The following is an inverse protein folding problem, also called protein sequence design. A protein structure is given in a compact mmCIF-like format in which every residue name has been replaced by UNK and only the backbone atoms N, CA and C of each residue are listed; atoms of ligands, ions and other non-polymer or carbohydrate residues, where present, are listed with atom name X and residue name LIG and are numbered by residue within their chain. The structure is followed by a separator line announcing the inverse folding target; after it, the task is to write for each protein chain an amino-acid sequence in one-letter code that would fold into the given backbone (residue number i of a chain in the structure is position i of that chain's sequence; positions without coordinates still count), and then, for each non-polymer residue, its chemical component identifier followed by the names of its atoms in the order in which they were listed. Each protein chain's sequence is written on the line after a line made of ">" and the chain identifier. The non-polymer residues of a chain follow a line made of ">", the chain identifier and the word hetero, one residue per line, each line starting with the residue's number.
data_IF_175353018350
#
_entry.id   IF_175353018350
#
_cell.length_a   1.000
_cell.length_b   1.000
_cell.length_c   1.000
_cell.angle_alpha   90.00
_cell.angle_beta   90.00
_cell.angle_gamma   90.00
#
_symmetry.space_group_name_H-M   'P 1'
#
loop_
_entity.id
_entity.type
_entity.pdbx_description
1 polymer ?
#
# COMPACT_ATOMS: atom_id res chain seq x y z
N UNK A 1 -4.46 -14.17 -22.00
CA UNK A 1 -3.29 -14.93 -21.16
C UNK A 1 -2.69 -16.22 -20.66
N UNK A 2 -1.84 -16.64 -20.37
CA UNK A 2 -1.38 -18.33 -20.74
C UNK A 2 -1.84 -19.07 -19.29
N UNK A 3 -2.80 -19.73 -19.67
CA UNK A 3 -3.05 -20.69 -18.33
C UNK A 3 -1.99 -21.50 -18.28
N UNK A 4 -1.32 -21.62 -16.94
CA UNK A 4 -0.59 -22.77 -16.44
C UNK A 4 -1.15 -24.09 -15.82
N UNK A 5 -0.61 -25.54 -15.93
CA UNK A 5 -0.95 -26.43 -14.72
C UNK A 5 -0.04 -26.03 -13.61
N UNK A 6 -0.35 -26.74 -12.61
CA UNK A 6 0.86 -27.04 -11.31
C UNK A 6 2.37 -27.80 -11.83
N UNK A 7 1.85 -28.61 -12.54
CA UNK A 7 3.42 -28.92 -12.83
C UNK A 7 4.27 -28.15 -13.84
N UNK A 8 3.86 -27.13 -14.94
CA UNK A 8 4.27 -26.49 -15.73
C UNK A 8 5.14 -25.25 -14.56
N UNK A 9 3.83 -24.46 -13.44
CA UNK A 9 4.56 -23.90 -12.19
C UNK A 9 5.57 -24.28 -12.00
N UNK A 10 5.98 -25.19 -11.24
CA UNK A 10 6.85 -26.21 -10.64
C UNK A 10 8.23 -26.12 -11.43
N UNK A 11 8.11 -26.61 -12.58
CA UNK A 11 9.17 -26.71 -13.98
C UNK A 11 9.93 -25.36 -14.21
N UNK A 12 8.72 -24.07 -14.16
CA UNK A 12 9.02 -22.77 -14.00
C UNK A 12 10.25 -22.39 -13.47
N UNK A 13 9.53 -22.37 -12.17
CA UNK A 13 9.81 -22.03 -10.66
C UNK A 13 11.64 -22.60 -10.49
N UNK A 14 11.90 -23.68 -11.09
CA UNK A 14 12.88 -24.90 -11.29
C UNK A 14 13.89 -23.94 -11.94
N UNK A 15 13.79 -23.56 -12.94
CA UNK A 15 14.39 -22.92 -14.32
C UNK A 15 14.38 -20.91 -14.21
N UNK A 16 13.73 -20.42 -15.30
CA UNK A 16 14.18 -19.16 -15.74
C UNK A 16 13.09 -18.58 -14.63
N UNK A 17 12.60 -18.76 -14.19
CA UNK A 17 11.27 -17.81 -13.16
C UNK A 17 10.70 -16.57 -14.20
N UNK A 18 10.03 -17.03 -15.33
CA UNK A 18 9.47 -16.57 -15.95
C UNK A 18 7.70 -17.29 -16.28
N UNK A 19 7.27 -16.19 -15.82
CA UNK A 19 5.51 -16.17 -15.46
C UNK A 19 4.61 -14.81 -15.99
N UNK A 20 5.84 -13.77 -16.92
CA UNK A 20 5.24 -12.95 -17.71
C UNK A 20 4.14 -13.25 -18.26
N UNK A 21 2.69 -12.61 -18.32
CA UNK A 21 1.73 -12.63 -18.86
C UNK A 21 0.76 -13.63 -18.86
N UNK A 22 1.13 -14.92 -18.01
CA UNK A 22 0.53 -15.78 -17.43
C UNK A 22 -0.51 -15.88 -16.35
N UNK A 23 -1.81 -16.51 -16.59
CA UNK A 23 -2.68 -16.23 -16.03
C UNK A 23 -2.76 -17.11 -14.50
N UNK A 24 -2.60 -16.33 -13.47
CA UNK A 24 -2.93 -16.41 -11.84
C UNK A 24 -3.60 -16.16 -11.19
N UNK A 25 -4.47 -15.86 -11.57
CA UNK A 25 -5.91 -15.11 -10.77
C UNK A 25 -6.67 -16.75 -9.77
N UNK A 26 -6.70 -16.13 -8.66
CA UNK A 26 -7.11 -16.85 -7.75
C UNK A 26 -6.21 -17.98 -7.09
N UNK A 27 -4.96 -17.97 -7.73
CA UNK A 27 -4.04 -19.08 -7.10
C UNK A 27 -3.66 -19.17 -5.86
N UNK A 28 -3.14 -19.86 -5.30
CA UNK A 28 -3.20 -20.49 -3.80
C UNK A 28 -0.94 -20.53 -4.14
N UNK A 29 -0.44 -19.44 -4.04
CA UNK A 29 0.87 -19.23 -3.91
C UNK A 29 1.54 -19.14 -2.60
N UNK A 30 0.44 -19.16 -1.26
CA UNK A 30 0.73 -18.39 0.15
C UNK A 30 2.16 -19.34 1.14
N UNK A 31 3.05 -18.73 1.14
CA UNK A 31 4.66 -18.67 1.41
C UNK A 31 5.63 -19.28 0.23
N UNK A 32 5.25 -19.28 -0.80
CA UNK A 32 6.28 -19.45 -1.59
C UNK A 32 7.23 -18.40 -1.88
N UNK A 33 8.63 -18.83 -2.20
CA UNK A 33 9.44 -18.15 -2.60
C UNK A 33 9.46 -17.42 -4.32
N UNK A 34 8.84 -16.84 -4.42
CA UNK A 34 8.86 -16.18 -5.88
C UNK A 34 9.67 -14.82 -6.04
N UNK A 35 11.25 -14.80 -4.95
CA UNK A 35 11.91 -13.69 -5.32
C UNK A 35 12.52 -13.52 -6.80
N UNK A 36 13.07 -12.66 -7.36
CA UNK A 36 13.57 -12.19 -8.75
C UNK A 36 12.29 -12.68 -9.71
N UNK A 37 11.37 -13.00 -9.86
CA UNK A 37 10.58 -13.81 -10.46
C UNK A 37 10.19 -12.77 -11.53
N UNK A 38 10.08 -13.27 -12.71
CA UNK A 38 9.43 -12.74 -13.91
C UNK A 38 7.77 -12.34 -13.85
N UNK A 39 6.94 -11.47 -13.01
CA UNK A 39 5.63 -11.81 -13.50
C UNK A 39 4.91 -10.60 -13.87
N UNK A 40 5.79 -9.93 -15.38
CA UNK A 40 5.28 -8.49 -15.89
C UNK A 40 3.80 -9.06 -16.79
N UNK A 41 2.98 -8.33 -16.95
CA UNK A 41 1.74 -8.73 -17.49
C UNK A 41 0.88 -10.10 -16.78
N UNK A 42 1.41 -10.49 -16.12
CA UNK A 42 0.88 -11.68 -15.25
C UNK A 42 -0.71 -11.24 -14.73
N UNK A 43 -1.68 -11.89 -14.74
CA UNK A 43 -2.75 -11.87 -14.00
C UNK A 43 -2.60 -12.33 -12.77
N UNK A 44 -2.80 -11.75 -11.80
CA UNK A 44 -3.06 -12.61 -9.87
C UNK A 44 -4.01 -11.88 -9.46
N UNK A 45 -5.25 -11.73 -10.08
CA UNK A 45 -6.87 -11.03 -9.53
C UNK A 45 -6.77 -12.39 -8.51
N UNK A 46 -7.50 -12.10 -7.31
CA UNK A 46 -7.10 -12.53 -6.28
C UNK A 46 -6.22 -13.83 -5.52
N UNK A 47 -5.46 -13.59 -6.10
CA UNK A 47 -4.48 -14.47 -5.75
C UNK A 47 -3.97 -14.47 -4.22
N UNK A 48 -4.27 -15.97 -3.29
CA UNK A 48 -3.54 -15.76 -2.51
C UNK A 48 -1.84 -15.39 -2.04
N UNK A 49 -1.21 -14.38 -1.45
CA UNK A 49 0.00 -14.44 -1.79
C UNK A 49 0.41 -14.17 -0.12
N UNK A 50 -0.39 -14.52 1.20
CA UNK A 50 0.03 -14.34 2.19
C UNK A 50 1.37 -14.96 2.65
N UNK A 51 2.79 -14.12 3.15
CA UNK A 51 3.89 -14.50 3.51
C UNK A 51 4.74 -15.04 2.12
N UNK A 52 4.24 -14.68 1.02
CA UNK A 52 5.16 -14.51 -0.01
C UNK A 52 6.19 -13.79 -0.27
N UNK A 53 7.33 -14.51 -0.58
CA UNK A 53 8.74 -13.67 -1.16
C UNK A 53 8.72 -13.18 -2.10
N UNK A 54 8.15 -11.84 -2.79
CA UNK A 54 8.62 -11.30 -3.92
C UNK A 54 9.04 -10.49 -4.40
N UNK A 55 10.42 -9.95 -3.13
CA UNK A 55 11.37 -9.90 -3.22
C UNK A 55 12.55 -9.36 -4.22
N UNK A 56 12.29 -8.41 -5.22
CA UNK A 56 13.31 -8.20 -6.85
C UNK A 56 12.50 -8.58 -7.84
N UNK A 57 11.10 -8.94 -7.04
CA UNK A 57 10.25 -9.35 -8.51
C UNK A 57 9.76 -8.08 -9.83
N UNK A 58 9.88 -8.46 -10.46
CA UNK A 58 9.41 -8.11 -11.87
C UNK A 58 7.64 -8.29 -11.69
N UNK A 59 7.13 -6.86 -11.64
CA UNK A 59 5.30 -7.16 -11.57
C UNK A 59 4.48 -6.36 -12.58
N UNK A 60 5.27 -5.43 -13.47
CA UNK A 60 5.25 -4.22 -14.05
C UNK A 60 4.36 -4.38 -15.18
N UNK A 61 2.86 -3.63 -14.76
CA UNK A 61 1.86 -3.64 -15.60
C UNK A 61 1.03 -5.38 -14.75
N UNK A 62 0.99 -5.83 -13.80
CA UNK A 62 0.31 -7.26 -13.08
C UNK A 62 -1.10 -6.41 -12.67
N UNK A 63 -1.56 -7.51 -13.07
CA UNK A 63 -3.16 -7.21 -12.42
C UNK A 63 -3.35 -8.16 -10.76
N UNK A 64 -2.87 -6.95 -9.91
CA UNK A 64 -3.32 -7.87 -8.55
C UNK A 64 -4.28 -7.56 -7.94
N UNK A 65 -5.46 -6.76 -8.59
CA UNK A 65 -6.77 -6.52 -8.20
C UNK A 65 -7.44 -7.67 -7.20
N UNK A 66 -7.23 -7.19 -6.03
CA UNK A 66 -8.06 -7.70 -4.71
C UNK A 66 -6.93 -8.92 -4.30
N UNK A 67 -5.81 -8.96 -4.80
CA UNK A 67 -4.75 -9.96 -4.10
C UNK A 67 -4.34 -9.90 -2.42
N UNK A 68 -4.40 -10.77 -1.96
CA UNK A 68 -4.37 -11.13 -0.48
C UNK A 68 -2.47 -11.16 -0.48
N UNK A 69 -2.05 -10.50 -0.06
CA UNK A 69 -0.80 -9.99 -0.05
C UNK A 69 -0.22 -9.54 1.52
N UNK A 70 -1.03 -10.35 2.16
CA UNK A 70 -0.70 -9.66 3.86
C UNK A 70 0.77 -10.32 4.28
N UNK A 71 1.71 -9.38 4.78
CA UNK A 71 2.88 -10.18 5.03
C UNK A 71 3.67 -10.34 4.16
N UNK A 72 3.71 -9.81 3.15
CA UNK A 72 4.36 -10.34 1.58
C UNK A 72 5.53 -9.62 1.63
N UNK A 73 7.04 -10.23 1.46
CA UNK A 73 8.09 -9.12 0.69
C UNK A 73 7.91 -8.88 -0.52
N UNK A 74 7.43 -7.45 -0.87
CA UNK A 74 7.62 -6.81 -1.88
C UNK A 74 8.78 -5.82 -1.96
N UNK A 75 9.87 -5.87 -0.96
CA UNK A 75 10.76 -5.31 -1.07
C UNK A 75 11.81 -5.41 -2.32
N UNK A 76 12.31 -4.18 -2.89
CA UNK A 76 12.89 -3.66 -4.18
C UNK A 76 12.17 -4.12 -5.25
N UNK A 77 10.81 -4.27 -5.50
CA UNK A 77 9.96 -5.04 -6.96
C UNK A 77 9.57 -4.13 -7.46
N UNK A 78 9.21 -4.38 -8.62
CA UNK A 78 9.19 -3.14 -9.55
C UNK A 78 7.41 -3.75 -10.07
N UNK A 79 6.62 -2.58 -9.68
CA UNK A 79 5.66 -2.70 -9.43
C UNK A 79 4.50 -1.44 -10.22
N UNK A 80 5.54 -1.12 -11.44
CA UNK A 80 5.23 0.38 -12.05
C UNK A 80 3.36 -0.29 -12.90
N UNK A 81 2.80 0.73 -13.07
CA UNK A 81 1.90 0.47 -13.84
C UNK A 81 0.45 -0.52 -13.18
N UNK A 82 1.51 -1.51 -12.09
CA UNK A 82 0.53 -2.45 -11.25
C UNK A 82 -0.98 -2.48 -11.00
N UNK A 83 -1.49 -2.98 -11.63
CA UNK A 83 -3.45 -2.56 -10.63
C UNK A 83 -3.65 -2.99 -9.13
N UNK A 84 -3.23 -2.71 -8.46
CA UNK A 84 -3.63 -3.18 -6.71
C UNK A 84 -4.73 -2.79 -5.87
N UNK A 85 -5.96 -2.36 -7.15
CA UNK A 85 -7.06 -2.23 -6.92
C UNK A 85 -7.59 -2.82 -5.74
N UNK A 86 -8.51 -2.61 -4.49
CA UNK A 86 -8.95 -3.67 -2.82
C UNK A 86 -7.71 -4.50 -2.84
N UNK A 87 -6.64 -4.69 -2.88
CA UNK A 87 -5.65 -5.21 -2.80
C UNK A 87 -5.27 -5.38 -0.87
N UNK A 88 -4.92 -6.51 -0.45
CA UNK A 88 -4.89 -6.51 0.88
C UNK A 88 -2.90 -6.77 0.99
N UNK A 89 -2.95 -5.73 1.73
CA UNK A 89 -1.75 -5.11 1.87
C UNK A 89 -1.07 -4.71 3.15
N UNK A 90 -1.94 -5.31 3.72
CA UNK A 90 -1.29 -5.09 5.78
C UNK A 90 -0.39 -5.76 5.95
N UNK A 91 0.42 -5.40 6.46
CA UNK A 91 2.01 -5.58 7.10
C UNK A 91 2.74 -5.88 5.92
N UNK A 92 2.69 -5.60 4.54
CA UNK A 92 3.28 -6.11 3.52
C UNK A 92 4.44 -5.42 3.49
N UNK A 93 5.47 -5.70 3.17
CA UNK A 93 6.91 -4.57 3.05
C UNK A 93 7.70 -4.23 2.29
N UNK A 94 7.20 -3.11 1.33
CA UNK A 94 7.60 -2.17 0.22
C UNK A 94 8.68 -1.55 0.11
N UNK A 95 9.41 -1.74 1.10
CA UNK A 95 10.83 -1.21 1.41
C UNK A 95 11.45 -1.06 -0.32
N UNK A 96 11.71 0.39 -0.57
CA UNK A 96 12.38 0.62 -2.06
C UNK A 96 11.71 0.42 -3.39
N UNK A 97 9.93 -0.39 -2.96
CA UNK A 97 9.40 -0.73 -4.53
C UNK A 97 8.84 0.31 -4.96
N UNK A 98 8.88 0.16 -6.16
CA UNK A 98 9.18 1.17 -7.79
C UNK A 98 7.35 1.14 -7.88
N UNK A 99 6.12 1.73 -7.37
CA UNK A 99 4.94 2.06 -7.06
C UNK A 99 4.62 2.97 -8.16
N UNK A 100 5.32 3.17 -9.31
CA UNK A 100 5.39 4.40 -10.24
C UNK A 100 3.83 3.88 -10.86
N UNK A 101 3.11 5.33 -10.67
CA UNK A 101 1.49 4.65 -11.75
C UNK A 101 0.38 3.69 -11.43
N UNK A 102 1.32 3.36 -10.11
CA UNK A 102 0.61 2.23 -9.95
C UNK A 102 -0.92 2.34 -8.95
N UNK A 103 -2.27 1.65 -9.58
CA UNK A 103 -3.51 1.60 -9.07
C UNK A 103 -3.72 0.86 -7.56
N UNK A 104 -3.73 2.25 -6.55
CA UNK A 104 -4.17 1.39 -5.27
C UNK A 104 -5.13 2.27 -4.73
N UNK A 105 -6.29 2.31 -5.57
CA UNK A 105 -7.28 2.35 -5.03
C UNK A 105 -7.94 1.23 -4.33
N UNK A 106 -8.56 2.18 -2.96
CA UNK A 106 -9.06 1.37 -1.58
C UNK A 106 -8.50 0.02 -1.38
N UNK A 107 -6.85 0.17 -1.63
CA UNK A 107 -6.14 -0.63 -0.99
C UNK A 107 -6.28 -0.92 0.15
N UNK A 108 -5.52 -1.95 1.25
CA UNK A 108 -5.57 -1.88 2.15
C UNK A 108 -4.16 -1.99 3.03
N UNK A 109 -3.25 -0.91 3.18
CA UNK A 109 -1.64 -0.36 3.61
C UNK A 109 -1.60 -0.28 4.58
N UNK A 110 -2.44 -0.99 5.84
CA UNK A 110 -2.24 -1.21 7.41
C UNK A 110 -1.03 -1.48 7.64
N UNK A 111 -0.17 -0.84 8.38
CA UNK A 111 1.39 -1.07 8.76
C UNK A 111 1.85 -1.82 7.97
N UNK A 112 1.93 -1.19 6.42
CA UNK A 112 2.59 -1.40 5.28
C UNK A 112 4.09 -0.94 5.61
N UNK A 113 5.01 -1.39 5.15
CA UNK A 113 6.31 -0.22 5.25
C UNK A 113 6.86 0.40 3.86
N UNK A 114 6.76 1.58 3.31
CA UNK A 114 6.70 1.93 2.22
C UNK A 114 8.26 3.26 2.41
N UNK A 115 8.81 2.72 3.15
CA UNK A 115 9.71 3.43 3.29
C UNK A 115 10.97 3.59 1.81
N UNK A 116 11.27 4.92 1.42
CA UNK A 116 11.95 4.65 -0.14
C UNK A 116 11.21 4.11 -0.86
N UNK A 117 10.10 3.99 -1.30
CA UNK A 117 8.74 3.59 -2.24
C UNK A 117 8.81 4.62 -3.04
N UNK A 118 8.85 4.35 -4.38
CA UNK A 118 8.85 5.70 -5.72
C UNK A 118 7.06 5.50 -5.81
N UNK A 119 6.26 6.40 -5.64
CA UNK A 119 5.13 6.53 -5.66
C UNK A 119 4.82 7.52 -7.08
N UNK A 120 5.32 8.32 -7.66
CA UNK A 120 5.04 8.76 -8.27
C UNK A 120 3.61 8.61 -9.50
N UNK A 121 2.76 9.51 -9.77
CA UNK A 121 1.64 9.02 -10.63
C UNK A 121 0.19 7.78 -10.08
N UNK A 122 0.74 7.65 -8.49
CA UNK A 122 -0.06 6.19 -8.21
C UNK A 122 -1.28 6.52 -7.36
N UNK A 123 -2.01 5.83 -8.05
CA UNK A 123 -3.44 6.46 -7.34
C UNK A 123 -3.56 5.90 -5.79
N UNK A 124 -3.68 6.46 -4.56
CA UNK A 124 -3.99 6.27 -3.47
C UNK A 124 -5.19 6.85 -2.40
N UNK A 125 -6.38 6.73 -3.85
CA UNK A 125 -7.43 7.41 -3.59
C UNK A 125 -8.04 5.82 -2.75
N UNK A 126 -8.81 6.39 -1.09
CA UNK A 126 -9.52 5.32 -0.92
C UNK A 126 -8.65 4.24 0.07
N UNK A 127 -7.17 4.70 -0.38
CA UNK A 127 -6.42 3.71 0.59
C UNK A 127 -6.20 3.74 1.61
N UNK A 128 -6.36 2.60 2.70
CA UNK A 128 -6.05 2.66 4.17
C UNK A 128 -4.59 2.66 4.78
N UNK A 129 -4.09 3.95 5.08
CA UNK A 129 -2.41 3.86 5.33
C UNK A 129 -2.43 3.92 6.66
N UNK A 130 -3.69 3.29 7.92
CA UNK A 130 -3.63 3.17 9.20
C UNK A 130 -1.85 2.64 9.66
N UNK A 131 -1.00 3.39 10.51
CA UNK A 131 0.19 2.98 11.05
C UNK A 131 1.30 2.56 10.17
N UNK A 132 1.04 3.02 8.31
CA UNK A 132 2.46 2.35 7.51
C UNK A 132 2.84 4.21 7.47
N UNK A 133 4.39 3.44 7.35
CA UNK A 133 5.65 3.43 7.58
C UNK A 133 5.93 4.39 6.15
N UNK A 134 5.46 5.48 5.96
CA UNK A 134 5.16 6.42 4.83
C UNK A 134 6.85 6.41 4.22
N UNK A 135 6.65 6.92 3.16
CA UNK A 135 7.88 7.23 2.31
C UNK A 135 8.78 8.67 2.03
N UNK A 136 8.38 9.35 3.19
CA UNK A 136 8.65 10.39 3.49
C UNK A 136 8.55 11.89 2.13
N UNK A 137 7.32 11.35 1.30
CA UNK A 137 7.68 12.37 0.36
C UNK A 137 6.46 12.06 -0.43
N UNK A 138 5.61 11.45 -0.77
CA UNK A 138 4.20 11.65 -0.77
C UNK A 138 3.15 11.00 0.31
N UNK A 139 4.15 10.16 1.05
CA UNK A 139 3.08 10.02 2.22
C UNK A 139 4.12 10.04 3.50
N UNK A 140 3.45 10.89 4.38
CA UNK A 140 4.35 10.79 5.56
C UNK A 140 3.49 11.01 6.71
N UNK A 141 4.11 10.22 7.60
CA UNK A 141 3.99 9.65 9.19
C UNK A 141 4.46 9.89 10.25
N UNK A 142 3.89 10.67 11.30
CA UNK A 142 3.99 11.07 12.81
C UNK A 142 3.45 10.48 13.90
N UNK A 143 4.12 10.04 14.65
CA UNK A 143 3.56 9.54 15.94
C UNK A 143 3.45 10.56 16.81
N UNK A 144 2.06 10.57 17.01
CA UNK A 144 1.43 11.54 18.31
C UNK A 144 1.09 10.68 19.81
N UNK A 145 1.87 10.47 20.30
CA UNK A 145 0.97 9.58 21.42
C UNK A 145 0.10 8.56 21.29
N UNK A 146 -0.83 8.77 21.17
CA UNK A 146 -2.33 7.35 21.09
C UNK A 146 -2.09 7.24 19.72
N UNK A 147 -1.73 8.88 18.94
CA UNK A 147 -2.29 8.56 17.59
C UNK A 147 -0.94 8.34 16.63
N UNK A 148 -1.12 7.41 15.50
CA UNK A 148 -0.58 7.90 14.43
C UNK A 148 -1.15 8.69 13.69
N UNK A 149 -0.72 9.62 12.78
CA UNK A 149 -0.94 10.11 12.11
C UNK A 149 -0.20 10.27 10.67
N UNK A 150 -1.07 9.76 9.65
CA UNK A 150 -0.78 9.71 8.16
C UNK A 150 -1.13 10.80 7.33
N UNK A 151 -0.36 11.05 6.38
CA UNK A 151 -0.93 12.53 5.48
C UNK A 151 -0.37 12.49 4.38
N UNK A 152 -1.20 12.70 2.52
CA UNK A 152 -1.03 12.82 1.64
C UNK A 152 -1.22 14.43 1.14
N UNK A 153 -0.93 14.45 -0.05
CA UNK A 153 -1.01 15.51 -0.78
C UNK A 153 -2.30 16.47 -0.15
N UNK A 154 -3.62 15.39 0.07
CA UNK A 154 -5.24 16.18 0.02
C UNK A 154 -5.77 15.13 0.97
N UNK A 155 -4.86 14.19 1.97
CA UNK A 155 -5.58 13.76 2.87
C UNK A 155 -4.43 13.54 4.42
N UNK A 156 -5.66 13.46 5.36
CA UNK A 156 -5.48 12.89 6.44
C UNK A 156 -5.73 11.80 6.88
N UNK A 157 -5.27 11.00 7.65
CA UNK A 157 -5.90 9.55 7.90
C UNK A 157 -5.05 9.95 9.58
N UNK A 158 -6.24 9.71 10.68
CA UNK A 158 -5.95 9.72 12.02
C UNK A 158 -6.94 8.58 12.99
N UNK A 159 -6.22 6.85 13.00
CA UNK A 159 -6.78 6.36 13.18
C UNK A 159 -7.49 5.64 12.37
N UNK A 160 -9.03 5.59 12.57
CA UNK A 160 -9.94 4.70 11.39
C UNK A 160 -10.42 6.18 10.42
N UNK A 161 -10.34 7.30 10.81
CA UNK A 161 -10.91 8.31 10.31
C UNK A 161 -9.71 8.57 9.03
N UNK A 162 -10.38 8.62 7.81
CA UNK A 162 -9.50 9.22 7.01
C UNK A 162 -10.29 10.32 6.09
N UNK A 163 -10.31 11.75 6.03
CA UNK A 163 -10.53 12.69 5.73
C UNK A 163 -9.54 13.69 4.31
N UNK A 164 -10.76 14.67 3.92
CA UNK A 164 -9.63 15.80 3.18
C UNK A 164 -8.65 16.63 4.34
N UNK A 165 -7.74 17.23 4.01
CA UNK A 165 -7.12 18.11 4.49
C UNK A 165 -8.33 19.51 5.27
N UNK A 166 -8.99 19.55 4.21
CA UNK A 166 -9.89 20.44 4.26
C UNK A 166 -10.94 19.93 5.29
N UNK A 167 -11.65 19.20 5.47
CA UNK A 167 -12.53 18.57 6.45
C UNK A 167 -12.27 18.50 8.07
N UNK A 168 -10.92 17.89 7.80
CA UNK A 168 -10.00 17.60 9.09
C UNK A 168 -9.84 19.71 9.79
N UNK A 169 -9.93 20.62 8.81
CA UNK A 169 -9.84 22.01 9.52
C UNK A 169 -10.89 22.53 9.50
N UNK A 170 -12.39 21.99 9.38
CA UNK A 170 -13.52 22.61 9.24
C UNK A 170 -13.98 21.64 10.70
N UNK A 171 -13.43 20.39 10.80
CA UNK A 171 -14.48 19.57 11.95
C UNK A 171 -14.56 20.36 13.13
N UNK A 172 -15.81 20.48 13.49
CA UNK A 172 -16.16 20.60 15.09
C UNK A 172 -15.90 20.37 16.25
N UNK A 173 -15.60 20.40 17.41
CA UNK A 173 -15.30 19.83 18.54
C UNK A 173 -16.65 18.71 18.70
N UNK A 174 -17.58 18.82 18.45
CA UNK A 174 -19.05 17.37 18.76
C UNK A 174 -19.00 16.67 17.61
N UNK A 175 -18.34 17.07 16.19
CA UNK A 175 -18.21 16.15 15.31
C UNK A 175 -16.61 15.09 15.63
N UNK A 176 -15.90 15.71 16.42
CA UNK A 176 -14.88 15.22 16.71
C UNK A 176 -14.46 14.27 17.91
N UNK A 177 -15.77 14.46 18.94
CA UNK A 177 -16.00 14.24 19.93
C UNK A 177 -16.76 12.36 19.70
N UNK A 178 -17.48 12.47 18.52
CA UNK A 178 -18.63 11.53 18.03
C UNK A 178 -17.11 10.41 17.62
N UNK A 179 -15.95 10.72 16.84
CA UNK A 179 -15.58 10.23 16.38
C UNK A 179 -14.60 9.07 17.45
N UNK A 180 -13.79 8.98 18.35
CA UNK A 180 -13.74 8.39 19.35
C UNK A 180 -13.71 8.79 20.76
N UNK A 181 -14.13 8.22 22.00
CA UNK A 181 -14.81 8.72 23.20
C UNK A 181 -13.32 9.47 23.69
N UNK A 182 -11.78 9.63 23.39
CA UNK A 182 -10.56 10.02 23.28
C UNK A 182 -9.97 11.47 22.48
N UNK A 183 -10.88 11.38 21.67
CA UNK A 183 -10.54 12.35 20.38
C UNK A 183 -10.43 13.58 20.35
N UNK A 184 -11.42 14.21 21.04
CA UNK A 184 -11.70 15.93 21.33
C UNK A 184 -10.45 16.33 22.05
N UNK A 185 -9.91 15.74 23.08
CA UNK A 185 -8.84 16.04 24.50
C UNK A 185 -8.02 15.64 23.34
N UNK A 186 -6.92 15.35 22.69
CA UNK A 186 -6.27 15.21 22.00
C UNK A 186 -6.13 16.06 20.74
N UNK A 187 -7.03 16.06 19.81
CA UNK A 187 -7.23 16.76 18.97
C UNK A 187 -7.09 18.42 18.99
N UNK A 188 -7.77 18.89 20.54
CA UNK A 188 -7.49 20.39 21.04
C UNK A 188 -5.51 20.48 20.88
N UNK A 189 -5.36 19.35 21.67
CA UNK A 189 -3.79 19.78 22.02
C UNK A 189 -2.79 19.72 20.65
N UNK A 190 -2.92 18.52 19.83
CA UNK A 190 -2.00 18.47 18.72
C UNK A 190 -2.49 18.89 17.08
N UNK A 191 -4.06 19.37 17.27
CA UNK A 191 -4.73 20.02 15.49
C UNK A 191 -3.23 21.10 14.95
N UNK A 192 -3.32 22.30 15.44
CA UNK A 192 -2.20 22.92 15.00
C UNK A 192 -0.70 22.70 14.64
N UNK A 193 -0.66 21.71 15.78
CA UNK A 193 1.00 21.09 15.32
C UNK A 193 0.94 20.19 13.79
N UNK A 194 -0.19 19.46 13.84
CA UNK A 194 -0.26 18.72 12.68
C UNK A 194 -0.38 19.83 11.53
N UNK A 195 -1.09 20.50 11.62
CA UNK A 195 -1.08 21.62 10.11
C UNK A 195 0.09 22.23 9.98
N UNK A 196 0.75 22.46 11.14
CA UNK A 196 2.01 23.40 11.11
C UNK A 196 2.73 22.29 10.27
N UNK A 197 3.06 21.07 11.33
CA UNK A 197 3.69 20.34 9.71
C UNK A 197 3.58 20.25 8.81
N UNK A 198 2.05 19.95 8.36
CA UNK A 198 1.56 19.80 6.99
C UNK A 198 2.36 20.99 6.48
N UNK A 199 2.56 22.37 6.59
CA UNK A 199 3.13 23.45 6.02
C UNK A 199 4.48 23.50 5.59
N UNK A 200 5.12 22.99 6.85
CA UNK A 200 6.96 22.81 6.92
C UNK A 200 6.99 22.04 5.87
N UNK A 201 6.67 21.05 6.15
CA UNK A 201 6.90 19.72 5.50
C UNK A 201 5.89 18.84 4.54
N UNK A 202 5.25 19.59 3.28
CA UNK A 202 4.16 19.13 2.85
C UNK A 202 4.44 17.96 2.08
N UNK A 203 3.54 16.85 1.72
CA UNK A 203 3.35 15.82 1.00
C UNK A 203 3.44 16.24 -0.73
N UNK A 204 3.99 15.56 -1.38
CA UNK A 204 3.84 16.51 -2.93
C UNK A 204 2.86 15.13 -3.25
N UNK A 205 2.50 15.46 -4.61
CA UNK A 205 1.57 14.78 -5.33
C UNK A 205 2.46 13.04 -5.83
N UNK A 206 1.83 12.24 -5.94
CA UNK A 206 1.97 11.06 -6.73
C UNK A 206 1.11 11.83 -7.68
#
# INVERSE_FOLDING_TARGET
>A
MKQLTPNEFRKIMAGDKDLSGCDLSGWDLKNENLSNINLKDANLKGANLINTNLEDAYLRDANLEGANLINTNLRDANLEGANLVSAYLRDANLLSANLKGANLWDANLVSANLLDAYLWDANLEGADLRDAAGNGREIKTHQFNTWTVVYTKARIQIGCKNHSIEDWRNFTDDEVNKMDGSALEWWKKHKEIIFKLIEISPAVGY
#
